data_IF_891068619879
#
_entry.id   IF_891068619879
#
_cell.length_a   1.000
_cell.length_b   1.000
_cell.length_c   1.000
_cell.angle_alpha   90.00
_cell.angle_beta   90.00
_cell.angle_gamma   90.00
#
_symmetry.space_group_name_H-M   'P 1'
#
loop_
_entity.id
_entity.type
_entity.pdbx_description
1 polymer ?
#
# COMPACT_ATOMS: atom_id res chain seq x y z
N UNK A 1 14.70 -0.98 13.77
CA UNK A 1 13.65 -0.19 13.75
C UNK A 1 13.21 0.11 12.23
N UNK A 2 12.29 0.47 12.01
CA UNK A 2 11.48 0.88 10.89
C UNK A 2 12.02 2.07 10.20
N UNK A 3 12.41 2.24 9.42
CA UNK A 3 12.89 3.77 8.82
C UNK A 3 11.46 4.81 8.95
N UNK A 4 11.88 6.00 9.23
CA UNK A 4 11.08 6.88 9.49
C UNK A 4 11.63 7.87 8.44
N UNK A 5 11.67 7.55 6.95
CA UNK A 5 12.32 8.55 5.83
C UNK A 5 10.85 10.17 6.03
N UNK A 6 9.98 10.02 6.29
CA UNK A 6 9.09 10.96 5.98
C UNK A 6 8.96 11.96 6.74
N UNK A 7 10.62 11.45 8.14
CA UNK A 7 10.81 13.11 8.52
C UNK A 7 12.00 13.88 7.72
N UNK A 8 12.44 13.24 6.78
CA UNK A 8 13.77 13.83 6.09
C UNK A 8 12.82 15.10 4.98
N UNK A 9 13.38 16.34 5.18
CA UNK A 9 12.08 17.52 5.29
C UNK A 9 12.25 17.43 2.67
N UNK A 10 13.80 16.56 2.70
CA UNK A 10 13.77 16.77 0.80
C UNK A 10 12.49 15.88 0.25
N UNK A 11 12.73 14.63 0.76
CA UNK A 11 11.39 13.53 0.59
C UNK A 11 10.14 13.99 1.08
N UNK A 12 10.04 14.52 2.30
CA UNK A 12 8.58 14.94 2.45
C UNK A 12 8.30 16.15 0.98
N UNK A 13 9.01 16.96 1.46
CA UNK A 13 8.65 18.12 0.21
C UNK A 13 7.86 17.16 -1.11
N UNK A 14 8.58 16.52 -1.43
CA UNK A 14 8.32 16.17 -3.39
C UNK A 14 7.55 15.69 -2.71
N UNK A 15 6.99 14.56 -1.36
CA UNK A 15 5.82 13.47 -1.44
C UNK A 15 4.46 13.99 -1.16
N UNK A 16 4.94 15.28 -0.62
CA UNK A 16 3.72 16.62 -0.45
C UNK A 16 2.78 17.05 -1.79
N UNK A 17 3.56 16.78 -2.44
CA UNK A 17 3.61 17.58 -4.06
C UNK A 17 2.24 16.47 -5.02
N UNK A 18 2.17 14.96 -4.57
CA UNK A 18 1.50 14.08 -5.06
C UNK A 18 0.38 14.00 -5.28
N UNK A 19 -0.74 13.54 -5.83
CA UNK A 19 -1.75 13.82 -6.25
C UNK A 19 -2.78 13.23 -4.70
N UNK A 20 -2.20 11.93 -4.68
CA UNK A 20 -2.52 11.46 -3.47
C UNK A 20 -2.59 12.11 -2.09
N UNK A 21 -1.94 13.11 -1.88
CA UNK A 21 -1.13 14.13 -0.62
C UNK A 21 -1.85 14.97 -0.61
N UNK A 22 -2.52 15.91 -1.88
CA UNK A 22 -2.74 16.97 -2.54
C UNK A 22 -4.30 17.13 -2.53
N UNK A 23 -4.94 16.11 -2.98
CA UNK A 23 -6.14 15.80 -3.50
C UNK A 23 -7.09 14.27 -2.50
N UNK A 24 -6.02 13.77 -1.81
CA UNK A 24 -6.44 12.85 -0.90
C UNK A 24 -6.94 11.76 -1.27
N UNK A 25 -7.89 11.16 -1.15
CA UNK A 25 -8.40 9.60 -1.70
C UNK A 25 -8.80 9.75 -3.16
N UNK A 26 -9.15 10.64 -3.81
CA UNK A 26 -9.48 11.22 -5.08
C UNK A 26 -8.28 11.33 -6.10
N UNK A 27 -7.13 11.61 -5.52
CA UNK A 27 -5.41 11.66 -6.12
C UNK A 27 -5.58 10.29 -5.98
N UNK A 28 -5.87 9.57 -5.59
CA UNK A 28 -5.44 7.89 -5.27
C UNK A 28 -5.89 6.97 -6.12
N UNK A 29 -5.26 6.48 -7.56
CA UNK A 29 -6.06 5.93 -8.86
C UNK A 29 -6.54 4.46 -8.62
N UNK A 30 -5.52 3.87 -6.87
CA UNK A 30 -5.79 2.72 -6.75
C UNK A 30 -7.34 2.47 -5.61
N UNK A 31 -7.10 3.71 -5.14
CA UNK A 31 -8.66 4.45 -4.06
C UNK A 31 -9.85 3.11 -4.70
N UNK A 32 -10.71 3.62 -5.73
CA UNK A 32 -11.78 3.04 -5.89
C UNK A 32 -11.81 1.44 -5.69
N UNK A 33 -11.01 0.57 -6.27
CA UNK A 33 -10.65 -0.40 -6.08
C UNK A 33 -10.88 -0.94 -4.51
N UNK A 34 -10.11 -0.39 -3.61
CA UNK A 34 -9.64 -0.60 -2.36
C UNK A 34 -10.73 -0.20 -1.68
N UNK A 35 -11.84 0.70 -2.07
CA UNK A 35 -12.63 1.22 -1.55
C UNK A 35 -14.02 0.02 -1.77
N UNK A 36 -14.05 -0.19 -2.66
CA UNK A 36 -14.98 -1.69 -3.22
C UNK A 36 -14.52 -2.84 -2.42
N UNK A 37 -13.69 -3.34 -1.71
CA UNK A 37 -12.93 -4.08 -0.69
C UNK A 37 -13.67 -3.84 0.45
N UNK A 38 -14.12 -2.37 0.65
CA UNK A 38 -14.20 -1.94 2.51
C UNK A 38 -15.89 -2.77 2.50
N UNK A 39 -16.00 -3.42 4.28
CA UNK A 39 -17.27 -3.30 4.59
C UNK A 39 -18.06 -2.21 4.53
N UNK A 40 -19.55 -1.84 4.87
CA UNK A 40 -20.42 -0.87 5.47
C UNK A 40 -19.42 -0.58 7.09
N UNK A 41 -19.38 0.77 6.59
CA UNK A 41 -18.39 1.10 7.88
C UNK A 41 -19.52 1.75 9.35
N UNK A 42 -20.48 1.40 8.65
CA UNK A 42 -21.79 1.98 9.95
C UNK A 42 -21.51 1.38 11.20
N UNK A 43 -21.40 2.27 12.31
CA UNK A 43 -21.47 1.41 13.60
C UNK A 43 -20.06 0.70 14.13
N UNK A 44 -19.38 0.98 12.87
CA UNK A 44 -18.13 0.44 13.01
C UNK A 44 -16.92 0.39 14.16
N UNK A 45 -16.13 -0.38 14.50
CA UNK A 45 -14.58 0.48 15.09
C UNK A 45 -13.43 0.71 14.07
N UNK A 46 -12.70 1.31 13.59
CA UNK A 46 -12.11 1.61 12.55
C UNK A 46 -10.47 1.95 13.25
N UNK A 47 -9.59 1.15 12.60
CA UNK A 47 -7.82 1.53 12.75
C UNK A 47 -7.28 1.15 11.67
N UNK A 48 -6.65 2.82 11.60
CA UNK A 48 -6.04 3.17 10.20
C UNK A 48 -4.51 3.13 10.31
N UNK A 49 -3.89 1.87 9.83
CA UNK A 49 -2.50 1.85 10.76
C UNK A 49 -1.80 2.67 9.38
N UNK A 50 -0.96 3.58 9.01
CA UNK A 50 -0.31 4.43 8.48
C UNK A 50 -1.39 5.78 8.02
N UNK A 51 -1.57 6.07 8.83
CA UNK A 51 -3.44 7.14 8.64
C UNK A 51 -2.78 8.20 7.79
N UNK A 52 -2.12 8.76 7.70
CA UNK A 52 -2.12 9.91 6.26
C UNK A 52 -1.86 11.17 6.91
N UNK A 53 -2.91 11.98 6.01
CA UNK A 53 -3.10 13.25 6.65
C UNK A 53 -4.27 12.77 6.91
N UNK A 54 -5.21 11.49 7.49
CA UNK A 54 -5.90 11.19 7.80
C UNK A 54 -7.44 11.47 7.19
N UNK A 55 -6.71 10.52 6.11
CA UNK A 55 -8.03 11.20 4.31
C UNK A 55 -8.42 10.01 4.72
N UNK A 56 -8.65 8.64 5.14
CA UNK A 56 -9.15 7.22 5.14
C UNK A 56 -10.21 7.60 7.00
N UNK A 57 -9.34 7.88 8.12
CA UNK A 57 -9.92 8.19 8.86
C UNK A 57 -11.14 9.24 8.58
N UNK A 58 -11.04 10.26 7.91
CA UNK A 58 -12.00 11.57 7.56
C UNK A 58 -13.03 10.86 7.01
N UNK A 59 -12.89 9.81 5.79
CA UNK A 59 -13.83 9.04 5.06
C UNK A 59 -14.39 8.23 6.20
N UNK A 60 -14.20 7.50 6.85
CA UNK A 60 -14.54 6.05 7.49
C UNK A 60 -15.40 7.14 9.00
N UNK A 61 -15.13 8.54 9.27
CA UNK A 61 -16.02 8.95 9.79
C UNK A 61 -17.85 9.43 9.13
N UNK A 62 -17.13 10.06 7.94
CA UNK A 62 -18.61 10.43 7.16
C UNK A 62 -19.18 9.14 6.85
N UNK A 63 -18.61 8.11 6.97
CA UNK A 63 -19.32 7.01 6.70
C UNK A 63 -20.20 5.75 7.81
N UNK A 64 -20.13 7.03 8.99
CA UNK A 64 -20.71 6.30 10.02
C UNK A 64 -19.96 5.37 10.71
N UNK A 65 -18.65 5.58 10.93
CA UNK A 65 -17.88 4.72 12.12
C UNK A 65 -17.53 5.12 13.35
N UNK A 66 -18.58 4.87 14.50
CA UNK A 66 -18.32 4.74 15.63
C UNK A 66 -17.41 5.33 16.09
N UNK A 67 -16.28 4.77 16.22
CA UNK A 67 -14.76 5.17 16.62
C UNK A 67 -13.66 4.80 15.26
N UNK A 68 -13.01 5.50 15.89
CA UNK A 68 -11.52 5.77 14.73
C UNK A 68 -10.44 5.83 15.18
N UNK A 69 -9.34 5.15 15.26
CA UNK A 69 -7.78 5.49 15.49
C UNK A 69 -6.85 5.35 14.29
N UNK A 70 -6.60 6.72 14.39
CA UNK A 70 -5.39 6.40 13.14
C UNK A 70 -4.22 6.36 13.85
N UNK A 71 -3.36 5.52 13.57
CA UNK A 71 -1.88 5.80 13.63
C UNK A 71 -0.63 6.07 12.58
N UNK A 72 0.01 6.53 12.63
CA UNK A 72 1.36 7.13 11.88
C UNK A 72 2.39 6.83 12.60
N UNK A 73 3.42 6.60 11.85
CA UNK A 73 5.50 6.31 12.76
C UNK A 73 5.88 7.92 13.10
N UNK A 74 5.26 8.85 11.91
CA UNK A 74 5.83 10.36 11.78
C UNK A 74 5.47 11.06 12.33
N UNK A 75 6.50 11.98 13.49
CA UNK A 75 5.83 13.03 14.09
C UNK A 75 5.34 14.33 13.08
N UNK A 76 6.03 14.84 11.70
CA UNK A 76 5.70 15.61 10.95
C UNK A 76 4.56 15.43 9.84
N UNK A 77 4.19 14.03 9.95
CA UNK A 77 3.41 13.02 9.00
C UNK A 77 2.51 12.90 9.96
N UNK A 78 2.09 12.95 10.48
CA UNK A 78 0.58 11.60 10.37
C UNK A 78 0.44 10.87 8.92
N UNK A 79 1.31 10.99 8.44
CA UNK A 79 1.04 10.34 7.06
C UNK A 79 2.07 9.20 6.61
N UNK A 80 0.80 8.12 6.18
CA UNK A 80 1.46 6.60 5.26
C UNK A 80 2.15 6.03 5.71
N UNK A 81 1.94 4.90 7.01
CA UNK A 81 2.92 3.86 7.08
C UNK A 81 2.41 2.57 5.93
N UNK A 82 3.08 2.47 4.83
CA UNK A 82 3.04 1.45 3.84
C UNK A 82 3.81 0.52 4.72
N UNK A 83 3.23 -0.61 4.80
CA UNK A 83 3.63 -2.14 5.19
C UNK A 83 4.67 -2.16 4.69
N UNK A 84 5.00 -1.94 3.40
CA UNK A 84 6.38 -2.39 2.59
C UNK A 84 7.14 -2.12 2.87
N UNK A 85 7.27 -1.10 4.46
CA UNK A 85 8.82 -0.23 4.81
C UNK A 85 9.08 -1.02 6.41
N UNK A 86 7.94 -1.90 6.93
CA UNK A 86 8.19 -3.26 7.77
C UNK A 86 9.24 -4.34 7.29
N UNK A 87 10.40 -4.52 8.64
CA UNK A 87 11.19 -5.61 8.25
C UNK A 87 10.73 -6.86 8.45
N UNK A 88 9.48 -6.70 9.52
CA UNK A 88 8.98 -8.07 10.28
C UNK A 88 7.66 -7.59 9.95
N UNK A 89 6.76 -8.48 9.43
CA UNK A 89 5.30 -8.12 8.65
C UNK A 89 4.25 -9.29 9.49
N UNK A 90 4.80 -10.51 9.77
CA UNK A 90 4.13 -11.00 11.04
C UNK A 90 3.98 -11.22 12.03
N UNK A 91 4.65 -10.29 13.15
CA UNK A 91 3.75 -9.61 14.74
C UNK A 91 3.31 -8.95 13.95
N UNK A 92 3.24 -7.69 13.03
CA UNK A 92 2.07 -6.81 12.96
C UNK A 92 0.73 -8.15 12.66
N UNK A 93 0.58 -8.92 11.96
CA UNK A 93 -0.65 -9.48 11.86
C UNK A 93 -1.21 -10.51 12.78
N UNK A 94 -0.18 -10.84 13.37
CA UNK A 94 -0.32 -11.52 14.54
C UNK A 94 -1.12 -10.29 15.54
N UNK A 95 -0.85 -9.04 15.51
CA UNK A 95 -1.28 -7.98 16.99
C UNK A 95 -2.84 -7.81 16.06
N UNK A 96 -2.67 -7.32 14.75
CA UNK A 96 -3.80 -6.83 14.19
C UNK A 96 -4.76 -8.19 13.89
N UNK A 97 -4.53 -9.50 14.17
CA UNK A 97 -5.79 -10.38 14.47
C UNK A 97 -6.12 -10.63 15.82
N UNK A 98 -5.09 -10.52 17.26
CA UNK A 98 -5.57 -10.42 18.28
C UNK A 98 -6.75 -9.49 18.57
N UNK A 99 -6.33 -8.15 18.14
CA UNK A 99 -7.15 -6.60 17.91
C UNK A 99 -8.51 -6.62 17.40
N UNK A 100 -8.85 -7.72 15.99
CA UNK A 100 -9.82 -7.68 15.91
C UNK A 100 -11.10 -8.61 16.26
N UNK A 101 -12.01 -8.29 16.21
CA UNK A 101 -13.21 -8.67 16.91
C UNK A 101 -13.76 -10.34 15.97
N UNK A 102 -13.95 -11.33 15.69
CA UNK A 102 -14.18 -12.69 15.03
C UNK A 102 -15.13 -12.07 14.04
N UNK A 103 -15.09 -12.56 12.70
CA UNK A 103 -15.50 -11.20 11.31
C UNK A 103 -14.86 -10.27 10.81
N UNK A 104 -13.78 -9.64 11.50
CA UNK A 104 -13.29 -8.38 11.63
C UNK A 104 -12.43 -8.20 10.48
N UNK A 105 -12.23 -7.30 9.04
CA UNK A 105 -11.74 -7.37 8.39
C UNK A 105 -9.94 -6.32 8.39
N UNK A 106 -9.49 -7.16 8.14
CA UNK A 106 -7.83 -6.38 7.66
C UNK A 106 -7.88 -5.55 6.08
N UNK A 107 -7.64 -4.87 5.96
CA UNK A 107 -7.64 -4.10 3.89
C UNK A 107 -6.43 -3.80 3.98
N UNK A 108 -5.65 -3.58 3.09
CA UNK A 108 -4.42 -3.03 2.66
C UNK A 108 -3.93 -2.90 0.98
N UNK A 109 -3.26 -1.84 1.37
CA UNK A 109 -2.47 -1.99 -0.18
C UNK A 109 -1.20 -1.83 0.10
N UNK A 110 -0.46 -2.31 -0.98
CA UNK A 110 1.14 -2.19 -0.81
C UNK A 110 1.67 -2.38 -2.20
N UNK A 111 2.91 -1.80 -2.28
CA UNK A 111 3.96 -1.79 -3.78
C UNK A 111 4.11 -3.58 -4.06
N UNK A 112 3.66 -3.76 -5.36
CA UNK A 112 4.21 -5.41 -6.11
C UNK A 112 5.46 -5.72 -5.69
N UNK A 113 5.11 -7.12 -5.55
CA UNK A 113 6.57 -7.84 -5.60
C UNK A 113 7.35 -7.42 -7.34
N UNK A 114 6.58 -7.27 -8.22
CA UNK A 114 6.73 -6.94 -9.47
C UNK A 114 7.32 -5.74 -9.39
N UNK A 115 6.89 -4.65 -8.98
CA UNK A 115 7.91 -3.08 -8.68
C UNK A 115 8.61 -3.48 -7.83
N UNK A 116 8.66 -4.13 -6.99
CA UNK A 116 9.83 -3.86 -5.88
C UNK A 116 11.06 -5.13 -6.13
N UNK A 117 11.19 -5.66 -7.11
CA UNK A 117 11.79 -6.94 -7.19
C UNK A 117 13.25 -6.40 -7.33
N UNK A 118 13.23 -5.26 -8.35
CA UNK A 118 14.25 -4.67 -9.64
C UNK A 118 15.27 -4.26 -8.27
N UNK A 119 16.58 -4.17 -8.66
CA UNK A 119 17.35 -3.10 -7.89
C UNK A 119 17.18 -1.79 -8.16
N UNK A 120 16.95 -2.03 -9.87
CA UNK A 120 17.13 -0.23 -10.68
C UNK A 120 15.22 -0.48 -10.76
N UNK A 121 14.33 0.49 -10.30
CA UNK A 121 12.76 0.29 -10.53
C UNK A 121 12.65 1.31 -11.68
N UNK A 122 13.29 1.25 -12.96
CA UNK A 122 12.98 2.06 -14.26
C UNK A 122 12.78 0.94 -15.38
N UNK A 123 11.93 2.08 -16.51
CA UNK A 123 11.40 1.07 -17.60
C UNK A 123 12.89 0.87 -18.18
N UNK A 124 12.40 -0.02 -19.05
CA UNK A 124 13.81 0.00 -20.47
C UNK A 124 13.24 0.06 -21.95
N UNK A 125 13.62 0.67 -22.62
CA UNK A 125 13.23 0.17 -24.26
C UNK A 125 14.34 0.00 -25.00
N UNK A 126 13.63 -1.15 -25.52
CA UNK A 126 14.75 -1.97 -26.55
C UNK A 126 14.95 -1.18 -27.95
N UNK A 127 16.12 -1.86 -28.74
CA UNK A 127 16.32 -1.29 -29.88
C UNK A 127 15.07 -1.46 -31.04
N UNK A 128 14.07 -2.40 -30.84
CA UNK A 128 12.76 -1.81 -31.66
C UNK A 128 11.68 -1.04 -31.33
N UNK A 129 11.89 -0.48 -29.85
CA UNK A 129 10.77 0.76 -29.31
C UNK A 129 10.39 -0.30 -28.34
N UNK A 130 10.63 -1.64 -27.76
CA UNK A 130 9.33 -2.24 -27.41
C UNK A 130 9.89 -2.10 -25.32
N UNK A 131 8.61 -1.23 -24.67
CA UNK A 131 9.22 -0.87 -23.41
C UNK A 131 8.72 -2.76 -22.62
N UNK A 132 9.82 -2.59 -21.36
CA UNK A 132 9.52 -3.69 -20.52
C UNK A 132 10.04 -3.17 -19.07
N UNK A 133 9.19 -4.07 -18.27
CA UNK A 133 9.68 -4.02 -16.91
C UNK A 133 10.70 -4.90 -16.30
N UNK A 134 11.86 -5.00 -16.14
CA UNK A 134 12.91 -5.94 -16.28
C UNK A 134 12.64 -6.46 -14.89
N UNK A 135 12.74 -7.37 -14.80
CA UNK A 135 12.17 -9.04 -12.95
C UNK A 135 13.62 -9.58 -13.15
N UNK A 136 14.20 -8.95 -11.77
CA UNK A 136 15.35 -9.96 -11.29
C UNK A 136 15.31 -9.87 -9.76
N UNK A 137 15.97 -10.83 -9.13
CA UNK A 137 15.78 -10.84 -7.97
C UNK A 137 14.85 -10.95 -7.22
N UNK A 138 13.62 -11.59 -8.07
CA UNK A 138 12.19 -12.07 -7.24
C UNK A 138 12.15 -13.11 -6.06
N UNK A 139 12.84 -13.85 -6.09
CA UNK A 139 13.12 -14.67 -5.28
C UNK A 139 14.06 -14.22 -3.72
N UNK A 140 14.78 -13.04 -3.88
CA UNK A 140 15.79 -12.62 -2.87
C UNK A 140 14.83 -11.23 -2.15
N UNK A 141 14.27 -11.82 -0.94
CA UNK A 141 13.33 -11.26 -0.69
C UNK A 141 14.40 -10.31 0.68
N UNK A 142 13.81 -9.34 0.49
CA UNK A 142 14.54 -8.23 1.98
C UNK A 142 14.48 -7.02 1.26
N UNK A 143 15.75 -6.31 1.76
CA UNK A 143 16.14 -4.98 1.64
C UNK A 143 15.87 -4.48 -0.04
N UNK A 144 15.11 -3.40 0.13
CA UNK A 144 15.74 -2.62 -1.67
C UNK A 144 15.72 -1.07 -1.16
N UNK A 145 16.98 -0.52 -1.68
CA UNK A 145 17.09 0.94 -1.75
C UNK A 145 16.23 1.56 -3.10
N UNK A 146 15.76 2.44 -2.65
CA UNK A 146 15.50 3.02 -4.07
C UNK A 146 15.20 4.43 -3.57
N UNK A 147 15.84 5.56 -4.76
CA UNK A 147 16.17 7.13 -5.07
C UNK A 147 15.02 7.38 -5.26
N UNK A 148 14.11 8.06 -4.09
CA UNK A 148 12.83 8.64 -5.30
C UNK A 148 13.34 10.62 -5.09
N UNK A 149 12.64 10.73 -4.06
CA UNK A 149 12.62 11.86 -3.60
C UNK A 149 13.67 12.34 -2.05
N UNK A 150 14.36 11.27 -2.48
CA UNK A 150 15.54 11.27 -1.30
C UNK A 150 16.35 9.74 -1.37
N UNK A 151 17.71 10.00 -1.63
CA UNK A 151 18.41 8.99 -1.29
C UNK A 151 18.14 7.72 -0.29
N UNK A 152 18.20 6.54 -0.29
CA UNK A 152 18.30 5.83 1.12
C UNK A 152 16.80 5.49 1.48
N UNK A 153 15.73 5.66 0.37
CA UNK A 153 14.22 5.10 0.96
C UNK A 153 14.23 3.36 0.84
N UNK A 154 14.10 2.69 2.25
CA UNK A 154 14.60 1.55 2.51
C UNK A 154 12.80 0.40 2.36
N UNK A 155 12.58 0.11 1.74
CA UNK A 155 11.83 -0.55 1.10
C UNK A 155 12.03 -2.51 1.47
N UNK A 156 11.23 -3.24 2.04
CA UNK A 156 11.21 -4.81 2.15
C UNK A 156 10.48 -5.29 1.01
N UNK A 157 11.04 -6.17 -0.10
CA UNK A 157 10.32 -7.04 -1.08
C UNK A 157 10.18 -8.20 -0.31
N UNK A 158 8.97 -8.49 -0.70
CA UNK A 158 8.13 -9.67 -0.49
C UNK A 158 8.07 -10.39 -2.07
N UNK A 159 7.59 -11.59 -1.91
CA UNK A 159 6.71 -12.05 -2.26
C UNK A 159 5.33 -12.01 -2.23
N UNK A 160 4.65 -11.90 -3.76
CA UNK A 160 3.30 -12.41 -2.91
C UNK A 160 2.55 -13.66 -2.17
N UNK A 161 3.24 -14.78 -2.07
CA UNK A 161 3.21 -15.70 -1.72
C UNK A 161 3.68 -15.72 0.36
N UNK A 162 4.59 -15.14 -0.07
CA UNK A 162 5.38 -14.41 1.58
C UNK A 162 4.14 -13.68 2.40
N UNK A 163 3.46 -12.52 1.52
CA UNK A 163 2.21 -11.94 1.73
C UNK A 163 1.06 -12.85 2.74
N UNK A 164 0.62 -13.37 1.32
CA UNK A 164 -0.33 -14.10 1.81
C UNK A 164 0.48 -15.19 2.63
N UNK A 165 1.02 -16.34 2.60
CA UNK A 165 1.74 -16.74 3.65
C UNK A 165 1.60 -16.48 5.13
N UNK A 166 1.89 -15.07 5.55
CA UNK A 166 2.37 -14.67 6.98
C UNK A 166 0.87 -14.09 7.41
N UNK A 167 -0.44 -13.84 6.58
CA UNK A 167 -1.59 -13.92 6.66
C UNK A 167 -2.34 -15.31 6.78
N UNK A 168 -2.18 -15.63 6.78
CA UNK A 168 -2.48 -17.15 6.67
C UNK A 168 -2.29 -17.76 8.01
N UNK A 169 -0.63 -17.61 8.56
CA UNK A 169 -0.10 -17.95 9.76
C UNK A 169 -0.38 -17.32 10.53
N UNK A 170 -0.96 -16.13 10.81
CA UNK A 170 -1.35 -15.22 11.71
C UNK A 170 -2.78 -15.83 11.90
N UNK A 171 -3.61 -16.65 10.48
CA UNK A 171 -5.20 -17.40 11.06
C UNK A 171 -6.12 -15.94 10.15
N UNK A 172 -5.87 -15.48 9.38
CA UNK A 172 -6.89 -15.07 8.81
C UNK A 172 -7.29 -15.78 7.54
N UNK A 173 -8.68 -15.53 6.91
CA UNK A 173 -9.04 -16.07 5.82
C UNK A 173 -8.95 -14.83 4.42
N UNK A 174 -7.76 -15.18 3.61
CA UNK A 174 -8.02 -14.29 2.31
C UNK A 174 -9.55 -14.08 1.63
N UNK A 175 -9.65 -12.88 1.58
CA UNK A 175 -10.99 -12.81 1.16
C UNK A 175 -11.12 -11.98 -0.59
N UNK A 176 -10.23 -11.39 -0.73
CA UNK A 176 -9.96 -10.90 -1.88
C UNK A 176 -8.26 -10.58 -2.14
N UNK A 177 -7.63 -10.85 -3.53
CA UNK A 177 -6.79 -10.19 -3.82
C UNK A 177 -6.33 -9.73 -5.29
N UNK A 178 -5.89 -8.33 -5.25
CA UNK A 178 -6.06 -7.53 -6.52
C UNK A 178 -4.98 -7.06 -6.79
N UNK A 179 -4.12 -7.51 -8.42
CA UNK A 179 -2.97 -6.70 -8.69
C UNK A 179 -3.68 -5.73 -9.60
N UNK A 180 -3.39 -4.18 -8.76
CA UNK A 180 -4.04 -3.02 -9.50
C UNK A 180 -3.67 -2.35 -11.00
N UNK A 181 -4.45 -2.26 -12.16
CA UNK A 181 -4.14 -1.70 -12.95
C UNK A 181 -5.06 -0.62 -13.45
N UNK A 182 -5.11 0.49 -14.08
CA UNK A 182 -6.22 1.42 -14.06
C UNK A 182 -7.17 0.89 -15.14
N UNK A 183 -8.27 1.24 -15.28
CA UNK A 183 -9.21 0.93 -16.19
C UNK A 183 -9.46 1.81 -17.42
N UNK A 184 -10.09 1.94 -18.52
CA UNK A 184 -10.26 2.85 -19.13
C UNK A 184 -10.27 4.42 -19.46
N UNK A 185 -11.41 4.71 -18.03
CA UNK A 185 -11.97 6.20 -17.55
C UNK A 185 -10.66 7.02 -16.82
N UNK A 186 -9.81 6.19 -16.20
CA UNK A 186 -8.98 6.80 -15.06
C UNK A 186 -7.71 6.80 -16.08
N UNK A 187 -7.37 6.03 -17.43
CA UNK A 187 -6.32 6.36 -18.86
C UNK A 187 -6.68 7.61 -19.12
N UNK A 188 -7.98 7.79 -19.38
CA UNK A 188 -8.42 9.00 -20.53
C UNK A 188 -8.38 10.22 -19.65
N UNK A 189 -8.08 10.41 -18.07
CA UNK A 189 -8.74 10.98 -17.25
C UNK A 189 -6.66 11.35 -16.83
N UNK A 190 -6.05 10.54 -16.81
CA UNK A 190 -4.56 10.43 -16.23
C UNK A 190 -4.13 9.39 -17.16
N UNK A 191 -3.72 10.18 -18.52
CA UNK A 191 -2.82 9.17 -19.48
C UNK A 191 -1.47 8.83 -19.12
N UNK A 192 -1.47 9.22 -18.10
CA UNK A 192 0.10 8.94 -17.45
C UNK A 192 -0.12 7.28 -16.87
N UNK A 193 -1.01 6.78 -16.73
CA UNK A 193 -1.41 5.53 -15.84
C UNK A 193 -1.83 4.57 -17.05
N UNK A 194 -1.38 4.84 -18.43
CA UNK A 194 -1.26 3.79 -19.21
C UNK A 194 -0.29 2.48 -19.16
N UNK A 195 0.87 3.44 -18.28
CA UNK A 195 2.07 2.07 -18.44
C UNK A 195 1.96 1.40 -17.06
N UNK A 196 0.76 1.44 -16.17
CA UNK A 196 0.44 0.68 -15.22
C UNK A 196 -0.27 -0.44 -16.02
N UNK A 197 -0.55 -0.46 -17.14
CA UNK A 197 -1.28 -1.84 -17.81
C UNK A 197 -0.11 -2.55 -18.04
N UNK A 198 0.97 -2.51 -18.03
CA UNK A 198 2.10 -3.98 -18.35
C UNK A 198 2.38 -4.20 -17.24
N UNK A 199 2.63 -3.47 -16.18
CA UNK A 199 3.21 -4.20 -14.97
C UNK A 199 2.06 -3.68 -13.84
N UNK A 200 1.68 -4.23 -12.75
CA UNK A 200 1.03 -3.60 -11.42
C UNK A 200 2.03 -3.09 -10.72
N UNK A 201 2.05 -1.81 -10.42
CA UNK A 201 2.86 -0.70 -9.50
C UNK A 201 2.19 -1.32 -7.88
N UNK A 202 1.19 -2.08 -7.30
CA UNK A 202 0.85 -2.51 -6.51
C UNK A 202 -0.28 -3.53 -6.23
N UNK A 203 -0.28 -4.27 -5.60
CA UNK A 203 -1.45 -4.64 -4.73
C UNK A 203 -2.45 -4.54 -3.58
N UNK A 204 -3.46 -4.93 -3.86
CA UNK A 204 -4.32 -4.72 -2.65
C UNK A 204 -5.28 -6.31 -2.25
N UNK A 205 -5.37 -6.41 -0.55
CA UNK A 205 -5.67 -7.56 0.01
C UNK A 205 -6.75 -6.86 1.22
N UNK A 206 -7.39 -7.64 1.01
CA UNK A 206 -8.41 -8.12 2.19
C UNK A 206 -8.64 -9.56 2.64
N UNK A 207 -8.51 -9.15 4.19
CA UNK A 207 -8.18 -10.74 4.39
C UNK A 207 -9.23 -10.80 5.64
N UNK A 208 -10.19 -11.73 6.52
CA UNK A 208 -11.06 -11.97 7.61
C UNK A 208 -10.35 -12.73 8.83
N UNK A 209 -10.71 -12.56 9.96
CA UNK A 209 -10.50 -13.00 11.00
C UNK A 209 -12.14 -14.20 11.13
N UNK A 210 -11.96 -15.50 11.23
CA UNK A 210 -13.13 -16.04 11.38
C UNK A 210 -13.68 -15.52 12.46
N UNK A 211 -15.42 -16.29 12.25
CA UNK A 211 -16.22 -16.52 13.65
C UNK A 211 -16.15 -17.22 14.17
#
# INVERSE_FOLDING_TARGET
MSQNIYDNPTFFAGYATLPRSVEGLDGAPEWPALRAMLPDLNDLRVVDLGCGYGWFCRYAQQHGAREILGIDVSEKMLASLALHYMSHIEPLFTTVFDALKPGGMLIFSCEHPIYTAPLQQQWIVDDQQQRSWPINHYQQEGDRISNWFADGVKKQHRKLASWINALIGAGFEIVHLDEWGPDDEQVKQNPGLEEERDRPMMFLLSARKPI
#
